data_IF_209378593634
#
_entry.id   IF_209378593634
#
_cell.length_a   1.000
_cell.length_b   1.000
_cell.length_c   1.000
_cell.angle_alpha   90.00
_cell.angle_beta   90.00
_cell.angle_gamma   90.00
#
_symmetry.space_group_name_H-M   'P 1'
#
loop_
_entity.id
_entity.type
_entity.pdbx_description
1 polymer ?
#
# COMPACT_ATOMS: atom_id res chain seq x y z
N UNK A 1 6.11 3.64 -1.87
CA UNK A 1 5.45 4.91 -2.14
C UNK A 1 5.70 4.93 -0.39
N UNK A 2 6.14 6.45 0.12
CA UNK A 2 6.31 6.46 1.58
C UNK A 2 4.76 6.82 2.08
N UNK A 3 4.24 6.11 3.24
CA UNK A 3 3.04 6.72 3.81
C UNK A 3 3.52 8.24 4.27
N UNK A 4 2.32 9.18 4.17
CA UNK A 4 2.42 10.67 4.78
C UNK A 4 2.72 10.23 6.08
N UNK A 5 3.24 11.61 6.64
CA UNK A 5 3.08 11.47 8.29
C UNK A 5 2.40 11.59 9.03
N UNK A 6 2.69 10.83 10.42
CA UNK A 6 1.83 10.77 11.72
C UNK A 6 2.73 11.04 12.84
N UNK A 7 1.89 11.22 13.97
CA UNK A 7 2.29 10.92 15.52
C UNK A 7 1.38 10.84 16.14
N UNK A 8 1.74 9.63 16.98
CA UNK A 8 0.60 9.02 17.45
C UNK A 8 1.33 7.97 18.58
N UNK A 9 1.14 7.95 20.04
CA UNK A 9 1.19 7.68 20.88
C UNK A 9 0.77 6.09 21.22
N UNK A 10 0.78 5.05 20.61
CA UNK A 10 0.80 3.61 21.34
C UNK A 10 0.50 3.55 22.47
N UNK A 11 -0.39 3.50 23.39
CA UNK A 11 -1.04 2.81 24.87
C UNK A 11 -0.54 1.39 24.72
N UNK A 12 -0.32 1.19 25.60
CA UNK A 12 -0.86 -0.41 26.24
C UNK A 12 -2.19 -1.26 25.51
N UNK A 13 -2.04 -2.29 25.32
CA UNK A 13 -3.26 -3.04 24.53
C UNK A 13 -3.28 -2.14 23.10
N UNK A 14 -2.99 -1.32 22.86
CA UNK A 14 -3.18 -0.81 21.26
C UNK A 14 -2.02 -1.94 20.69
N UNK A 15 -2.80 -1.45 19.11
CA UNK A 15 -1.87 -2.70 17.93
C UNK A 15 -1.85 -1.78 17.08
N UNK A 16 -0.71 -1.75 16.09
CA UNK A 16 0.10 -1.50 15.02
C UNK A 16 -1.00 -2.07 13.56
N UNK A 17 -2.05 -1.81 13.01
CA UNK A 17 -2.19 -2.41 11.80
C UNK A 17 -1.60 -1.78 10.81
N UNK A 18 -1.06 -2.39 9.62
CA UNK A 18 -0.70 -2.16 8.11
C UNK A 18 -1.60 -2.62 7.33
N UNK A 19 -2.08 -2.14 6.09
CA UNK A 19 -3.20 -2.79 5.22
C UNK A 19 -2.13 -2.31 4.09
N UNK A 20 -2.48 -3.26 3.40
CA UNK A 20 -1.50 -3.62 1.69
C UNK A 20 -2.92 -3.58 0.73
N UNK A 21 -2.91 -2.71 -0.09
CA UNK A 21 -3.79 -3.24 -1.48
C UNK A 21 -3.30 -2.68 -2.47
N UNK A 22 -3.75 -2.43 -3.72
CA UNK A 22 -3.67 -1.84 -5.39
C UNK A 22 -4.36 -1.24 -5.38
N UNK A 23 -5.19 -0.48 -4.44
CA UNK A 23 -6.06 0.71 -5.26
C UNK A 23 -6.85 1.23 -4.05
N UNK A 24 -7.60 2.82 -4.32
CA UNK A 24 -8.28 2.64 -3.02
C UNK A 24 -8.65 4.33 -3.74
N UNK A 25 -9.91 3.74 -4.18
CA UNK A 25 -10.92 4.59 -4.98
C UNK A 25 -11.79 5.36 -3.89
N UNK A 26 -12.13 6.36 -3.73
CA UNK A 26 -12.15 7.87 -4.76
C UNK A 26 -10.80 8.82 -4.80
N UNK A 27 -9.80 8.18 -3.68
CA UNK A 27 -8.87 8.75 -3.64
C UNK A 27 -8.11 9.09 -4.65
N UNK A 28 -7.86 7.60 -5.36
CA UNK A 28 -6.69 8.09 -6.66
C UNK A 28 -7.72 7.01 -7.52
N UNK A 29 -7.29 7.28 -8.87
CA UNK A 29 -7.93 6.97 -9.96
C UNK A 29 -7.72 5.14 -9.93
N UNK A 30 -8.14 4.10 -10.43
CA UNK A 30 -7.70 2.82 -10.62
C UNK A 30 -6.85 2.93 -11.66
N UNK A 31 -5.98 1.79 -11.16
CA UNK A 31 -5.20 0.86 -12.66
C UNK A 31 -6.10 -0.32 -13.05
N UNK A 32 -6.05 0.09 -14.46
CA UNK A 32 -6.82 -1.40 -15.51
C UNK A 32 -6.08 -1.90 -15.51
N UNK A 33 -4.84 -2.08 -14.89
CA UNK A 33 -3.79 -3.00 -15.14
C UNK A 33 -3.36 -3.84 -16.76
N UNK A 34 -3.69 -2.65 -17.33
CA UNK A 34 -3.35 -3.42 -18.94
C UNK A 34 -2.16 -2.62 -19.73
N UNK A 35 -1.51 -2.04 -18.95
CA UNK A 35 -0.34 -0.92 -19.28
C UNK A 35 -0.56 0.05 -20.49
N UNK A 36 -2.00 0.60 -20.73
CA UNK A 36 -2.58 1.55 -21.91
C UNK A 36 -2.36 2.74 -20.97
N UNK A 37 -2.22 3.99 -21.45
CA UNK A 37 -2.47 4.99 -21.12
C UNK A 37 -3.55 5.44 -20.14
N UNK A 38 -3.28 6.00 -18.99
CA UNK A 38 -4.43 5.73 -17.99
C UNK A 38 -5.44 7.20 -18.21
N UNK A 39 -5.24 7.79 -19.13
CA UNK A 39 -6.11 8.70 -19.70
C UNK A 39 -6.82 8.57 -20.76
N UNK A 40 -6.71 7.52 -21.23
CA UNK A 40 -7.48 6.50 -22.42
C UNK A 40 -7.75 5.36 -22.67
N UNK A 41 -7.54 4.57 -21.12
CA UNK A 41 -7.12 3.07 -21.51
C UNK A 41 -9.38 3.05 -21.16
N UNK A 42 -9.97 1.80 -21.83
CA UNK A 42 -11.27 1.24 -21.96
C UNK A 42 -11.11 -0.10 -21.49
N UNK A 43 -9.75 -0.91 -21.54
CA UNK A 43 -10.09 -2.16 -21.14
C UNK A 43 -9.67 -2.58 -19.84
N UNK A 44 -10.11 -3.34 -18.91
CA UNK A 44 -9.51 -4.03 -17.27
C UNK A 44 -8.82 -5.14 -17.61
N UNK A 45 -7.88 -5.37 -16.82
CA UNK A 45 -7.37 -6.59 -16.63
C UNK A 45 -7.24 -7.22 -14.94
N UNK A 46 -7.70 -8.47 -14.48
CA UNK A 46 -7.35 -8.54 -13.36
C UNK A 46 -5.92 -8.90 -13.05
N UNK A 47 -5.43 -8.02 -12.19
CA UNK A 47 -4.42 -8.10 -11.37
C UNK A 47 -3.91 -9.54 -11.13
N UNK A 48 -2.80 -10.27 -10.98
CA UNK A 48 -1.92 -11.17 -10.12
C UNK A 48 -1.31 -10.75 -9.34
N UNK A 49 -1.42 -10.22 -8.00
CA UNK A 49 -0.46 -9.62 -7.21
C UNK A 49 -0.11 -10.16 -6.36
N UNK A 50 1.32 -10.27 -5.48
CA UNK A 50 1.86 -11.18 -4.57
C UNK A 50 2.56 -10.05 -3.51
N UNK A 51 2.21 -10.07 -2.73
CA UNK A 51 3.29 -9.31 -1.37
C UNK A 51 4.39 -10.59 -1.38
N UNK A 52 5.63 -10.84 -1.11
CA UNK A 52 6.65 -11.28 -0.76
C UNK A 52 7.50 -10.84 0.45
N UNK A 53 7.45 -11.44 1.35
CA UNK A 53 7.40 -11.04 2.74
C UNK A 53 7.98 -12.32 3.48
N UNK A 54 9.50 -12.57 3.15
CA UNK A 54 10.46 -13.82 3.63
C UNK A 54 11.57 -13.25 4.13
N UNK A 55 12.95 -14.22 4.22
CA UNK A 55 14.31 -13.86 4.84
C UNK A 55 14.83 -13.40 3.67
N UNK A 56 14.56 -13.59 2.26
CA UNK A 56 15.31 -13.22 1.17
C UNK A 56 14.44 -11.83 0.88
N UNK A 57 13.19 -11.66 1.11
CA UNK A 57 12.69 -10.47 0.25
C UNK A 57 11.55 -10.07 1.83
N UNK A 58 12.48 -9.08 2.29
CA UNK A 58 11.98 -8.62 3.33
C UNK A 58 11.04 -7.27 3.67
N UNK A 59 9.84 -7.57 3.29
CA UNK A 59 9.14 -6.15 2.55
C UNK A 59 8.79 -5.71 4.34
N UNK A 60 9.10 -4.23 4.82
CA UNK A 60 8.93 -4.16 6.28
C UNK A 60 7.88 -2.69 5.48
N UNK A 61 7.48 -2.01 7.10
CA UNK A 61 7.01 -0.32 7.31
C UNK A 61 8.05 -0.31 8.43
N UNK A 62 9.01 1.21 7.93
CA UNK A 62 9.96 1.40 9.09
C UNK A 62 9.16 2.76 9.59
N UNK A 63 9.10 2.50 10.84
CA UNK A 63 8.55 3.57 12.07
C UNK A 63 9.50 4.63 12.88
N UNK A 64 9.62 5.87 12.53
CA UNK A 64 10.29 6.78 13.60
C UNK A 64 9.83 6.62 15.11
N UNK A 65 10.25 5.88 15.54
CA UNK A 65 10.42 5.84 17.04
C UNK A 65 11.39 6.67 17.91
N UNK A 66 10.35 7.39 18.56
CA UNK A 66 10.34 8.42 19.28
C UNK A 66 10.17 7.88 21.13
N UNK A 67 11.67 7.75 21.94
CA UNK A 67 11.36 7.47 23.31
C UNK A 67 11.27 9.14 24.48
#
# INVERSE_FOLDING_TARGET
>A
MAPWSTSIVFRAGHRIRVQVTSGDLPRWDRNLNTGEPEASATTARVPRQQIFHDPDRPSRVVLPVVR
#
